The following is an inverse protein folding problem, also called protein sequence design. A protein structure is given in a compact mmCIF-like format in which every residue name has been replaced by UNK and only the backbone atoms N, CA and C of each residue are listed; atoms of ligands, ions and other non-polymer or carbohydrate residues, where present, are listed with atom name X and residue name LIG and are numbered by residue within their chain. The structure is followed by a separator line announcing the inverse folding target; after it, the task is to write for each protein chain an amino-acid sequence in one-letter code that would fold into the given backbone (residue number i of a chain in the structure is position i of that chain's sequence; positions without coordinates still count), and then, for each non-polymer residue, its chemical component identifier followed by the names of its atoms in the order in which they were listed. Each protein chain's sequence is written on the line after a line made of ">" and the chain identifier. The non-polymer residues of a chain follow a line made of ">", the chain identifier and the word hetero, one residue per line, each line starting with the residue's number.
data_IF_034978416568
#
_entry.id   IF_034978416568
#
_cell.length_a   1.000
_cell.length_b   1.000
_cell.length_c   1.000
_cell.angle_alpha   90.00
_cell.angle_beta   90.00
_cell.angle_gamma   90.00
#
_symmetry.space_group_name_H-M   'P 1'
#
loop_
_entity.id
_entity.type
_entity.pdbx_description
1 polymer ?
#
# COMPACT_ATOMS: atom_id res chain seq x y z
N UNK A 1 -7.72 -30.13 -10.64
CA UNK A 1 -6.67 -30.82 -10.59
C UNK A 1 -7.01 -31.71 -8.74
N UNK A 2 -6.42 -32.51 -8.88
CA UNK A 2 -6.90 -33.40 -7.63
C UNK A 2 -5.32 -32.77 -6.74
N UNK A 3 -5.25 -32.30 -5.29
CA UNK A 3 -3.98 -32.19 -4.55
C UNK A 3 -3.62 -33.06 -3.96
N UNK A 4 -4.25 -34.10 -4.10
CA UNK A 4 -3.55 -35.64 -3.76
C UNK A 4 -2.43 -36.20 -4.87
N UNK A 5 -2.29 -35.53 -5.96
CA UNK A 5 -1.37 -35.81 -6.90
C UNK A 5 -0.18 -35.78 -6.72
N UNK A 6 -0.07 -34.15 -5.82
CA UNK A 6 1.62 -33.83 -5.95
C UNK A 6 1.23 -33.08 -4.27
N UNK A 7 2.92 -33.01 -3.92
CA UNK A 7 3.20 -32.24 -2.73
C UNK A 7 3.18 -30.49 -2.72
N UNK A 8 2.20 -29.80 -2.23
CA UNK A 8 1.98 -28.11 -2.42
C UNK A 8 3.50 -27.96 -1.03
N UNK A 9 4.41 -27.23 -1.29
CA UNK A 9 5.19 -27.18 -0.13
C UNK A 9 5.51 -25.43 -0.33
N UNK A 10 4.89 -24.98 0.86
CA UNK A 10 5.04 -23.44 0.84
C UNK A 10 6.74 -22.98 0.93
N UNK A 11 7.63 -22.94 0.11
CA UNK A 11 9.03 -22.26 0.33
C UNK A 11 9.15 -20.73 0.48
N UNK A 12 7.81 -20.34 1.07
CA UNK A 12 8.04 -18.89 0.98
C UNK A 12 6.62 -18.07 1.50
N UNK A 13 6.36 -16.83 0.98
CA UNK A 13 5.41 -16.19 0.81
C UNK A 13 4.91 -16.51 -0.38
N UNK A 14 3.38 -16.30 -0.39
CA UNK A 14 2.60 -16.46 -0.90
C UNK A 14 1.95 -15.27 -1.81
N UNK A 15 1.77 -14.74 -3.28
CA UNK A 15 1.82 -13.59 -3.69
C UNK A 15 0.23 -13.53 -4.50
N UNK A 16 -0.71 -12.51 -4.12
CA UNK A 16 -1.85 -12.84 -4.96
C UNK A 16 -1.89 -11.26 -5.36
N UNK A 17 -2.26 -11.53 -6.87
CA UNK A 17 -2.43 -9.96 -7.41
C UNK A 17 -3.65 -9.68 -7.78
N UNK A 18 -3.76 -8.45 -7.41
CA UNK A 18 -5.23 -7.63 -7.53
C UNK A 18 -5.42 -6.66 -8.66
N UNK A 19 -6.69 -6.56 -9.29
CA UNK A 19 -6.71 -5.63 -10.20
C UNK A 19 -7.60 -4.38 -9.39
N UNK A 20 -6.82 -3.13 -8.98
CA UNK A 20 -7.38 -1.98 -8.85
C UNK A 20 -8.22 -1.73 -9.80
N UNK A 21 -9.64 -1.72 -8.96
CA UNK A 21 -11.00 -0.51 -9.90
C UNK A 21 -10.82 0.75 -10.37
N UNK A 22 -11.45 1.35 -11.48
CA UNK A 22 -10.36 2.42 -11.90
C UNK A 22 -11.37 3.89 -11.16
N UNK A 23 -12.25 3.19 -10.63
CA UNK A 23 -12.77 4.46 -9.46
C UNK A 23 -12.10 4.62 -8.16
N UNK A 24 -11.31 3.09 -7.51
CA UNK A 24 -10.20 3.43 -7.24
C UNK A 24 -8.71 4.26 -7.16
N UNK A 25 -8.29 3.69 -8.64
CA UNK A 25 -6.93 4.30 -9.08
C UNK A 25 -7.23 5.75 -9.44
N UNK A 26 -8.96 5.97 -10.02
CA UNK A 26 -8.48 7.60 -10.15
C UNK A 26 -8.98 8.59 -9.03
N UNK A 27 -9.48 7.95 -8.09
CA UNK A 27 -9.48 8.70 -6.64
C UNK A 27 -7.97 9.20 -6.30
N UNK A 28 -7.11 7.53 -6.42
CA UNK A 28 -5.90 8.04 -5.84
C UNK A 28 -4.80 8.68 -6.51
N UNK A 29 -5.07 8.84 -7.82
CA UNK A 29 -4.67 9.83 -8.79
C UNK A 29 -4.83 11.15 -8.73
N UNK A 30 -5.96 11.31 -8.37
CA UNK A 30 -6.58 12.68 -8.56
C UNK A 30 -6.02 13.41 -6.68
N UNK A 31 -5.72 12.07 -5.72
CA UNK A 31 -5.19 12.98 -4.73
C UNK A 31 -3.66 13.88 -4.69
N UNK A 32 -3.06 12.22 -5.72
CA UNK A 32 -1.28 12.90 -6.24
C UNK A 32 -1.26 13.99 -6.28
N UNK A 33 -2.20 14.18 -8.07
CA UNK A 33 -2.07 15.27 -8.98
C UNK A 33 -2.62 16.73 -8.38
N UNK A 34 -3.36 16.62 -7.73
CA UNK A 34 -4.08 18.01 -6.46
C UNK A 34 -3.32 18.55 -5.39
N UNK A 35 -3.05 17.36 -4.93
CA UNK A 35 -2.24 17.85 -3.49
C UNK A 35 -0.97 17.60 -3.33
N UNK A 36 -0.14 17.12 -4.20
CA UNK A 36 1.56 16.29 -4.01
C UNK A 36 2.18 17.10 -3.31
N UNK A 37 2.30 18.64 -3.52
CA UNK A 37 2.50 19.95 -3.04
C UNK A 37 2.52 19.80 -1.31
N UNK A 38 1.11 19.10 -1.18
CA UNK A 38 1.18 19.47 0.24
C UNK A 38 1.45 18.14 1.32
N UNK A 39 1.45 17.47 0.50
CA UNK A 39 2.10 15.86 1.11
C UNK A 39 3.22 16.02 1.65
N UNK A 40 3.41 15.04 2.85
CA UNK A 40 4.70 15.22 3.48
C UNK A 40 5.46 14.07 2.24
N UNK A 41 7.32 14.54 2.53
CA UNK A 41 7.70 14.06 1.43
C UNK A 41 8.25 12.99 2.51
N UNK A 42 8.71 11.81 2.22
CA UNK A 42 9.11 10.63 2.40
C UNK A 42 9.90 9.87 2.13
N UNK A 43 10.59 10.56 0.64
CA UNK A 43 11.92 10.05 0.31
C UNK A 43 12.91 10.25 0.88
N UNK A 44 13.10 10.85 2.14
CA UNK A 44 14.72 10.84 3.03
C UNK A 44 14.67 9.93 3.53
N UNK A 45 13.81 9.01 3.78
CA UNK A 45 13.75 7.64 4.68
C UNK A 45 13.91 6.38 3.77
N UNK A 46 14.34 6.78 2.67
CA UNK A 46 14.42 5.21 1.79
C UNK A 46 15.59 4.92 1.46
N UNK A 47 15.89 4.05 1.11
CA UNK A 47 17.10 3.35 0.74
C UNK A 47 17.48 3.06 -0.91
N UNK A 48 17.17 3.78 -1.48
CA UNK A 48 17.06 4.46 -3.06
C UNK A 48 17.28 5.76 -3.80
N UNK A 49 16.63 5.90 -4.60
CA UNK A 49 16.88 7.39 -5.96
C UNK A 49 15.70 7.30 -5.93
N UNK A 50 14.49 7.94 -5.07
CA UNK A 50 13.42 8.52 -5.71
C UNK A 50 13.27 10.01 -5.18
N UNK A 51 13.26 10.83 -5.80
CA UNK A 51 12.66 12.27 -5.76
C UNK A 51 11.45 12.80 -5.48
N UNK A 52 10.33 11.59 -5.74
CA UNK A 52 9.06 12.33 -5.84
C UNK A 52 8.34 10.84 -4.91
N UNK A 53 8.53 10.97 -3.58
CA UNK A 53 7.77 9.82 -2.69
C UNK A 53 6.94 10.71 -1.55
N UNK A 54 5.79 10.59 -1.16
CA UNK A 54 4.97 11.53 -0.48
C UNK A 54 3.90 10.20 0.52
N UNK A 55 3.81 11.07 1.81
CA UNK A 55 3.32 9.76 2.70
C UNK A 55 1.43 10.35 2.49
N UNK A 56 1.08 9.39 2.66
CA UNK A 56 -0.81 9.69 2.21
C UNK A 56 -1.07 9.64 4.06
N UNK A 57 -0.20 9.34 5.12
CA UNK A 57 -0.91 9.02 6.38
C UNK A 57 -0.04 10.32 7.57
N UNK A 58 1.67 10.90 7.24
CA UNK A 58 2.16 11.20 7.71
C UNK A 58 1.99 12.68 7.88
N UNK A 59 1.70 14.03 7.98
CA UNK A 59 2.37 15.27 8.19
C UNK A 59 3.83 15.97 8.64
N UNK A 60 4.53 14.97 9.56
CA UNK A 60 5.39 15.30 9.92
C UNK A 60 5.30 15.59 11.20
N UNK A 61 6.58 16.37 11.91
CA UNK A 61 6.60 16.93 13.41
C UNK A 61 4.87 17.90 13.48
N UNK A 62 4.47 17.89 14.63
CA UNK A 62 4.83 17.86 15.67
C UNK A 62 4.21 16.62 16.23
N UNK A 63 3.60 16.08 15.55
CA UNK A 63 2.79 14.89 15.59
C UNK A 63 3.42 13.52 15.76
N UNK A 64 4.28 13.42 14.48
CA UNK A 64 4.91 11.87 14.34
C UNK A 64 4.20 10.59 14.38
N UNK A 65 3.16 11.16 14.23
CA UNK A 65 2.05 9.45 14.13
C UNK A 65 1.20 9.60 12.17
N UNK A 66 1.54 8.37 12.16
CA UNK A 66 0.68 8.01 10.78
C UNK A 66 -1.40 7.98 11.30
N UNK A 67 -1.56 8.89 10.58
CA UNK A 67 -2.92 8.85 10.48
C UNK A 67 -3.44 8.03 9.26
N UNK A 68 -4.26 7.26 9.22
CA UNK A 68 -4.34 6.55 8.27
C UNK A 68 -5.66 7.45 7.53
N UNK A 69 -6.71 7.88 8.35
CA UNK A 69 -7.48 8.57 7.10
C UNK A 69 -7.50 9.73 6.75
N UNK A 70 -5.65 10.23 6.84
CA UNK A 70 -5.54 11.55 6.48
C UNK A 70 -5.68 11.83 5.56
N UNK A 71 -5.43 11.14 4.62
CA UNK A 71 -5.46 11.46 3.01
C UNK A 71 -6.32 10.70 1.96
N UNK A 72 -6.77 9.56 2.74
CA UNK A 72 -7.08 8.39 1.85
C UNK A 72 -8.74 8.25 2.00
N UNK A 73 -9.90 8.43 1.15
CA UNK A 73 -10.76 8.37 1.74
C UNK A 73 -11.39 6.53 2.28
N UNK A 74 -12.63 6.64 2.77
CA UNK A 74 -13.02 5.71 3.14
C UNK A 74 -13.41 4.56 2.24
N UNK A 75 -13.55 4.92 0.71
CA UNK A 75 -13.70 3.80 0.43
C UNK A 75 -12.47 3.04 -0.47
N UNK A 76 -11.40 3.51 -0.28
CA UNK A 76 -9.79 3.50 -0.60
C UNK A 76 -9.36 2.51 0.31
N UNK A 77 -9.53 3.00 1.37
CA UNK A 77 -8.78 2.18 2.48
C UNK A 77 -10.20 1.05 2.90
N UNK A 78 -10.94 0.95 2.53
CA UNK A 78 -11.63 -0.33 2.63
C UNK A 78 -11.58 -1.28 1.51
N UNK A 79 -11.07 -1.16 0.30
CA UNK A 79 -10.78 -1.50 -0.60
C UNK A 79 -9.25 -2.28 0.05
N UNK A 80 -8.89 -1.86 0.02
CA UNK A 80 -7.04 -2.19 0.48
C UNK A 80 -7.46 -3.13 1.68
N UNK A 81 -8.83 -2.80 3.02
CA UNK A 81 -8.60 -3.50 3.92
C UNK A 81 -8.83 -4.79 3.11
N UNK A 82 -10.20 -4.96 2.56
CA UNK A 82 -10.54 -5.93 1.94
C UNK A 82 -9.50 -6.89 1.38
N UNK A 83 -8.26 -5.86 0.73
CA UNK A 83 -7.67 -7.33 -0.55
C UNK A 83 -6.56 -8.09 0.66
N UNK A 84 -6.55 -7.34 1.83
CA UNK A 84 -5.52 -8.05 3.02
C UNK A 84 -6.12 -9.09 3.45
N UNK A 85 -7.27 -8.42 3.81
CA UNK A 85 -8.19 -9.79 4.42
C UNK A 85 -8.13 -10.86 3.20
N UNK A 86 -8.55 -10.81 2.27
CA UNK A 86 -8.67 -11.85 1.47
C UNK A 86 -7.05 -12.67 1.33
N UNK A 87 -6.22 -12.13 1.43
CA UNK A 87 -5.19 -12.56 1.27
C UNK A 87 -4.70 -13.39 2.48
N UNK A 88 -5.03 -12.41 3.49
CA UNK A 88 -4.56 -13.45 4.76
C UNK A 88 -5.85 -14.61 5.01
N UNK A 89 -6.88 -14.47 4.72
CA UNK A 89 -7.94 -15.66 4.62
C UNK A 89 -7.34 -16.67 3.19
N UNK A 90 -6.90 -16.35 2.15
CA UNK A 90 -6.67 -17.15 1.16
C UNK A 90 -4.99 -18.49 1.82
N UNK A 91 -4.24 -17.80 3.09
CA UNK A 91 -2.82 -17.95 3.19
C UNK A 91 -3.61 -18.82 4.72
N UNK A 92 -4.88 -18.74 5.10
CA UNK A 92 -5.57 -19.61 6.49
C UNK A 92 -4.62 -18.76 7.37
N UNK A 93 -4.42 -17.57 7.55
CA UNK A 93 -4.01 -17.39 9.13
C UNK A 93 -5.66 -16.18 9.56
N UNK A 94 -6.18 -16.98 10.68
CA UNK A 94 -7.17 -16.22 11.47
C UNK A 94 -6.86 -15.69 12.71
N UNK A 95 -7.34 -15.32 13.69
CA UNK A 95 -7.70 -14.58 14.31
C UNK A 95 -6.82 -13.13 14.93
N UNK A 96 -6.62 -12.66 13.37
CA UNK A 96 -5.77 -11.53 12.82
C UNK A 96 -6.38 -9.86 13.66
N UNK A 97 -6.33 -9.22 13.97
CA UNK A 97 -6.26 -7.52 13.98
C UNK A 97 -5.61 -6.85 12.88
N UNK A 98 -6.44 -6.47 11.85
CA UNK A 98 -5.80 -5.52 10.66
C UNK A 98 -5.21 -3.99 10.75
N UNK A 99 -4.28 -3.56 10.45
CA UNK A 99 -4.27 -1.96 11.30
C UNK A 99 -3.53 -1.59 9.47
N UNK A 100 -3.75 -0.26 9.08
CA UNK A 100 -3.19 0.15 7.65
C UNK A 100 -2.21 1.32 8.51
N UNK A 101 -0.97 1.03 8.58
CA UNK A 101 0.45 1.67 9.89
C UNK A 101 1.01 2.82 8.51
N UNK A 102 1.08 2.56 7.65
CA UNK A 102 1.01 3.69 6.43
C UNK A 102 1.03 3.46 5.44
N UNK A 103 0.97 4.75 4.46
CA UNK A 103 0.64 4.55 3.03
C UNK A 103 1.46 6.02 2.00
N UNK A 104 2.08 5.61 1.07
CA UNK A 104 3.18 6.17 0.37
C UNK A 104 2.91 6.03 -0.90
N UNK A 105 2.78 7.51 -2.02
CA UNK A 105 3.11 6.99 -3.24
C UNK A 105 4.61 7.24 -3.72
N UNK A 106 4.88 7.04 -4.20
CA UNK A 106 6.03 6.74 -5.18
C UNK A 106 5.79 7.24 -6.51
N UNK A 107 6.91 8.58 -7.23
CA UNK A 107 6.97 8.75 -8.24
C UNK A 107 8.08 8.37 -9.08
N UNK A 108 8.76 7.59 -10.16
CA UNK A 108 9.73 7.36 -10.29
C UNK A 108 9.83 7.45 -11.65
N UNK A 109 10.83 8.56 -11.47
CA UNK A 109 11.97 8.68 -13.11
C UNK A 109 12.25 7.81 -13.74
N UNK A 110 13.44 8.35 -15.12
CA UNK A 110 14.23 7.22 -15.57
C UNK A 110 15.19 7.32 -14.17
N UNK A 111 15.99 6.22 -14.32
CA UNK A 111 16.90 6.04 -13.73
C UNK A 111 17.21 6.15 -11.65
N UNK A 112 16.14 6.80 -11.75
CA UNK A 112 15.73 6.42 -9.76
C UNK A 112 15.20 4.88 -9.53
N UNK A 113 15.25 4.21 -8.49
CA UNK A 113 15.41 2.85 -8.12
C UNK A 113 14.44 3.13 -7.12
N UNK A 114 13.96 1.94 -6.70
CA UNK A 114 13.91 1.57 -4.93
C UNK A 114 14.22 0.03 -5.34
N UNK A 115 15.20 0.07 -4.40
CA UNK A 115 15.51 -1.29 -3.68
C UNK A 115 14.66 -2.84 -3.03
#
# INVERSE_FOLDING_TARGET
>A
MDTSDFNFIFLGQSVLKYQVPLDIYATINNIYEQRRHELYPANQQLVGKIENEHSLFFDGAPNNKMQPHRHLPDNVMYWFKEKFKHYLDWNKITGYNMHLNSCWINEMKEHEYNP
#
